data_IF_819308716830
#
_entry.id   IF_819308716830
#
_cell.length_a   1.000
_cell.length_b   1.000
_cell.length_c   1.000
_cell.angle_alpha   90.00
_cell.angle_beta   90.00
_cell.angle_gamma   90.00
#
_symmetry.space_group_name_H-M   'P 1'
#
loop_
_entity.id
_entity.type
_entity.pdbx_description
1 polymer ?
#
# COMPACT_ATOMS: atom_id res chain seq x y z
N UNK A 1 -9.05 14.99 3.42
CA UNK A 1 -8.81 13.92 2.27
C UNK A 1 -7.20 14.26 2.25
N UNK A 2 -6.35 13.32 1.73
CA UNK A 2 -4.79 13.66 1.70
C UNK A 2 -5.05 12.90 -0.04
N UNK A 3 -4.22 13.76 -0.20
CA UNK A 3 -4.06 13.33 -2.05
C UNK A 3 -3.01 11.84 -1.88
N UNK A 4 -2.93 11.61 -3.55
CA UNK A 4 -1.98 10.34 -3.75
C UNK A 4 -0.24 10.56 -3.43
N UNK A 5 0.13 11.80 -3.27
CA UNK A 5 1.31 11.60 -3.26
C UNK A 5 1.75 12.20 -1.67
N UNK A 6 0.49 13.03 -1.46
CA UNK A 6 0.81 13.03 0.46
C UNK A 6 1.04 11.81 1.43
N UNK A 7 -0.19 10.79 0.78
CA UNK A 7 -0.31 9.41 1.27
C UNK A 7 1.18 8.47 0.99
N UNK A 8 1.25 8.60 -0.27
CA UNK A 8 3.31 8.15 -0.42
C UNK A 8 4.16 8.44 0.34
N UNK A 9 4.37 9.75 0.45
CA UNK A 9 5.27 10.41 1.02
C UNK A 9 5.03 10.07 2.74
N UNK A 10 4.11 10.26 3.23
CA UNK A 10 3.83 9.92 4.69
C UNK A 10 3.85 8.29 5.11
N UNK A 11 3.85 7.26 4.02
CA UNK A 11 3.98 6.01 4.41
C UNK A 11 5.78 5.89 3.70
N UNK A 12 6.34 6.53 2.72
CA UNK A 12 7.76 6.45 2.42
C UNK A 12 8.67 6.79 4.27
N UNK A 13 8.40 8.02 4.62
CA UNK A 13 8.74 8.43 6.11
C UNK A 13 8.11 7.62 6.67
N UNK A 14 7.63 6.55 7.00
CA UNK A 14 7.18 5.77 8.48
C UNK A 14 7.88 4.63 8.12
N UNK A 15 7.95 3.78 6.98
CA UNK A 15 8.89 2.98 6.46
C UNK A 15 10.06 2.91 6.18
N UNK A 16 10.41 4.13 6.16
CA UNK A 16 12.25 4.19 5.76
C UNK A 16 12.69 3.32 4.55
N UNK A 17 13.34 2.78 5.12
CA UNK A 17 14.11 1.79 4.08
C UNK A 17 13.39 0.51 3.86
N UNK A 18 12.43 0.26 4.13
CA UNK A 18 11.53 -0.71 3.75
C UNK A 18 10.47 -0.46 2.64
N UNK A 19 10.46 0.95 2.87
CA UNK A 19 9.61 1.27 1.32
C UNK A 19 10.46 1.58 0.04
N UNK A 20 10.37 0.47 -1.09
CA UNK A 20 10.92 0.69 -2.23
C UNK A 20 10.59 0.94 -3.60
N UNK A 21 9.74 1.46 -3.64
CA UNK A 21 8.85 2.16 -4.63
C UNK A 21 7.65 2.95 -4.59
N UNK A 22 7.10 3.73 -5.18
CA UNK A 22 5.29 3.73 -5.29
C UNK A 22 5.42 4.10 -6.55
N UNK A 23 3.86 4.27 -7.30
CA UNK A 23 3.31 4.79 -8.65
C UNK A 23 1.82 5.10 -8.38
N UNK A 24 1.60 5.79 -8.70
CA UNK A 24 -0.15 6.34 -9.16
C UNK A 24 -0.05 6.15 -10.43
N UNK A 25 -0.17 4.84 -11.06
CA UNK A 25 -0.16 4.99 -12.70
C UNK A 25 -1.69 5.51 -12.77
N UNK A 26 -2.68 5.97 -12.29
CA UNK A 26 -3.70 6.87 -12.65
C UNK A 26 -4.45 7.10 -11.17
N UNK A 27 -5.43 8.07 -11.65
CA UNK A 27 -5.91 8.98 -10.73
C UNK A 27 -6.35 7.91 -9.30
N UNK A 28 -6.71 8.10 -8.03
CA UNK A 28 -6.64 7.28 -7.52
C UNK A 28 -6.46 5.77 -7.03
N UNK A 29 -5.15 5.46 -7.57
CA UNK A 29 -4.62 3.94 -7.60
C UNK A 29 -3.05 4.37 -7.32
N UNK A 30 -2.94 3.65 -6.17
CA UNK A 30 -1.55 4.09 -5.49
C UNK A 30 -0.90 2.51 -5.35
N UNK A 31 -0.11 2.20 -6.16
CA UNK A 31 1.13 0.81 -5.70
C UNK A 31 1.77 1.64 -5.03
N UNK A 32 2.22 0.72 -3.95
CA UNK A 32 3.43 0.89 -3.26
C UNK A 32 4.41 -0.87 -2.41
N UNK A 33 5.42 -0.47 -3.54
CA UNK A 33 5.98 -2.09 -3.02
C UNK A 33 7.17 -1.86 -1.53
N UNK A 34 6.83 -2.83 -1.14
CA UNK A 34 7.87 -2.64 0.56
C UNK A 34 8.60 -4.18 0.52
N UNK A 35 9.07 -4.07 1.60
CA UNK A 35 9.96 -5.06 1.52
C UNK A 35 8.87 -6.24 2.52
N UNK A 36 9.20 -7.46 2.55
CA UNK A 36 8.15 -8.51 2.93
C UNK A 36 7.66 -8.55 4.16
N UNK A 37 9.13 -8.21 4.78
CA UNK A 37 9.25 -8.09 6.31
C UNK A 37 8.47 -7.09 7.00
N UNK A 38 8.15 -6.14 6.23
CA UNK A 38 7.52 -5.07 6.48
C UNK A 38 5.58 -4.68 6.90
N UNK A 39 5.12 -6.28 5.92
CA UNK A 39 3.96 -5.87 5.17
C UNK A 39 2.50 -5.41 6.86
N UNK A 40 3.37 -5.94 8.34
CA UNK A 40 2.53 -5.37 9.38
C UNK A 40 2.70 -4.33 9.55
N UNK A 41 4.37 -3.60 9.56
CA UNK A 41 3.93 -2.07 9.99
C UNK A 41 3.51 -1.10 8.46
N UNK A 42 3.43 -1.80 7.10
CA UNK A 42 2.40 -0.44 6.53
C UNK A 42 1.11 -0.78 6.88
N UNK A 43 0.61 -2.51 7.15
CA UNK A 43 -0.49 -2.38 7.60
C UNK A 43 -1.19 -1.68 8.57
N UNK A 44 -0.12 -1.73 9.63
CA UNK A 44 -0.17 -1.31 11.09
C UNK A 44 -0.36 0.62 10.38
N UNK A 45 0.35 1.59 9.70
CA UNK A 45 0.41 2.35 9.92
C UNK A 45 -1.05 2.79 8.43
N UNK A 46 -1.14 2.25 7.50
CA UNK A 46 -2.91 2.56 7.48
C UNK A 46 -3.79 2.24 8.02
N UNK A 47 -3.60 1.66 8.96
CA UNK A 47 -4.59 1.09 9.98
C UNK A 47 -4.97 2.48 10.95
N UNK A 48 -3.87 2.76 11.64
CA UNK A 48 -3.70 3.98 13.08
C UNK A 48 -3.30 5.27 12.40
N UNK A 49 -2.50 5.17 11.13
CA UNK A 49 -2.39 7.05 11.04
C UNK A 49 -3.15 7.42 9.55
N UNK A 50 -3.22 6.27 8.52
CA UNK A 50 -4.45 6.77 7.80
C UNK A 50 -5.54 6.16 8.11
N UNK A 51 -6.60 5.54 9.11
CA UNK A 51 -7.57 5.48 9.58
C UNK A 51 -8.26 4.23 8.62
N UNK A 52 -7.83 3.56 7.77
CA UNK A 52 -8.17 2.84 6.91
C UNK A 52 -8.53 1.50 7.49
N UNK A 53 -9.89 1.00 7.20
CA UNK A 53 -10.69 0.06 8.02
C UNK A 53 -10.98 -1.45 6.63
N UNK A 54 -10.74 -0.70 5.22
CA UNK A 54 -11.52 -1.70 4.35
C UNK A 54 -9.90 -2.42 3.54
N UNK A 55 -10.03 -3.29 4.13
CA UNK A 55 -8.92 -4.44 3.46
C UNK A 55 -9.90 -4.88 2.09
N UNK A 56 -10.42 -4.51 1.28
CA UNK A 56 -10.65 -5.38 -0.39
C UNK A 56 -10.71 -6.46 -0.38
N UNK A 57 -9.32 -6.75 -1.36
CA UNK A 57 -9.28 -7.74 -1.56
C UNK A 57 -7.61 -8.44 -1.66
N UNK A 58 -7.03 -9.93 -1.33
CA UNK A 58 -5.91 -9.73 -1.27
C UNK A 58 -5.52 -10.81 -2.61
N UNK A 59 -4.55 -10.58 -3.61
CA UNK A 59 -4.38 -11.17 -4.92
C UNK A 59 -2.97 -12.02 -4.76
N UNK A 60 -3.16 -13.16 -5.30
CA UNK A 60 -1.89 -14.27 -5.10
C UNK A 60 -1.38 -14.30 -6.49
N UNK A 61 -0.49 -13.89 -7.30
CA UNK A 61 0.03 -13.66 -8.48
C UNK A 61 1.29 -14.84 -8.83
N UNK A 62 0.83 -15.99 -9.36
CA UNK A 62 1.35 -16.92 -9.89
C UNK A 62 2.52 -16.42 -10.87
N UNK A 63 4.29 -16.48 -10.12
CA UNK A 63 5.20 -16.24 -11.07
C UNK A 63 6.26 -17.33 -11.23
N UNK A 64 5.20 -18.30 -10.95
CA UNK A 64 6.30 -19.32 -11.76
C UNK A 64 7.27 -19.95 -10.50
N UNK A 65 8.39 -19.32 -10.01
CA UNK A 65 8.91 -19.71 -8.32
C UNK A 65 8.19 -18.78 -7.36
N UNK A 66 7.74 -18.31 -7.56
CA UNK A 66 6.82 -17.72 -6.03
C UNK A 66 5.28 -17.09 -6.16
N UNK A 67 4.86 -16.61 -5.10
CA UNK A 67 3.41 -16.34 -5.34
C UNK A 67 3.98 -14.60 -4.85
N UNK A 68 3.49 -13.36 -5.15
CA UNK A 68 3.41 -12.12 -4.83
C UNK A 68 2.17 -12.12 -4.70
N UNK A 69 2.45 -11.71 -3.25
CA UNK A 69 0.85 -11.42 -2.97
C UNK A 69 0.63 -9.80 -2.62
N UNK A 70 -0.25 -8.95 -3.22
CA UNK A 70 -0.93 -7.92 -3.61
C UNK A 70 -2.19 -7.64 -2.18
N UNK A 71 -2.11 -6.79 -1.28
CA UNK A 71 -3.02 -7.11 -0.56
C UNK A 71 -3.94 -5.09 -0.91
N UNK A 72 -5.10 -5.48 -0.94
CA UNK A 72 -5.43 -4.07 -1.52
C UNK A 72 -6.77 -3.42 -0.50
N UNK A 73 -6.50 -2.33 -0.51
CA UNK A 73 -7.37 -1.10 0.33
C UNK A 73 -7.93 -0.38 0.22
N UNK A 74 -9.34 0.11 0.61
CA UNK A 74 -10.32 0.99 0.05
C UNK A 74 -9.95 2.23 0.82
N UNK A 75 -9.52 3.15 0.55
CA UNK A 75 -9.56 4.67 1.72
C UNK A 75 -10.68 5.70 0.93
N UNK A 76 -10.38 6.96 1.90
CA UNK A 76 -11.60 8.25 1.43
C UNK A 76 -11.54 8.74 0.11
N UNK A 77 -12.37 8.95 -0.56
CA UNK A 77 -12.56 9.56 -1.97
C UNK A 77 -12.63 8.02 -2.62
N UNK A 78 -12.60 7.07 -2.63
CA UNK A 78 -12.84 5.54 -3.42
C UNK A 78 -10.79 5.57 -3.63
N UNK A 79 -10.08 6.07 -3.59
CA UNK A 79 -8.83 5.94 -3.39
C UNK A 79 -8.63 4.10 -3.10
N UNK A 80 -7.75 3.81 -3.98
CA UNK A 80 -7.15 2.19 -3.73
C UNK A 80 -5.46 1.96 -3.87
N UNK A 81 -5.34 1.84 -2.21
CA UNK A 81 -3.78 1.47 -1.63
C UNK A 81 -3.72 0.31 -1.98
N UNK A 82 -2.57 -0.31 -2.89
CA UNK A 82 -2.53 -1.58 -2.83
C UNK A 82 -0.59 -1.96 -2.82
N UNK A 83 -0.53 -2.45 -1.23
CA UNK A 83 0.86 -3.16 -1.09
C UNK A 83 1.09 -4.62 -1.66
N UNK A 84 2.37 -4.45 -2.22
CA UNK A 84 3.06 -5.79 -2.59
C UNK A 84 4.92 -5.65 -2.18
#
# INVERSE_FOLDING_TARGET
>A
MLSEDEIVEKMKKFLGNNFLEASVPRTRRIFVKIRREAIKDAVSFLSRELNVKHLSTITGVDLGEEIELIYHFAYEGSIEISLR
#
